data_IF_487081127829
#
_entry.id   IF_487081127829
#
_cell.length_a   1.000
_cell.length_b   1.000
_cell.length_c   1.000
_cell.angle_alpha   90.00
_cell.angle_beta   90.00
_cell.angle_gamma   90.00
#
_symmetry.space_group_name_H-M   'P 1'
#
loop_
_entity.id
_entity.type
_entity.pdbx_description
1 polymer ?
#
# COMPACT_ATOMS: atom_id res chain seq x y z
N UNK A 1 9.95 -3.72 -26.45
CA UNK A 1 9.23 -3.57 -25.33
C UNK A 1 8.18 -3.02 -26.16
N UNK A 2 7.09 -3.61 -26.27
CA UNK A 2 6.00 -2.80 -27.33
C UNK A 2 5.38 -1.60 -26.27
N UNK A 3 5.39 0.04 -27.05
CA UNK A 3 4.60 0.71 -26.39
C UNK A 3 3.35 0.56 -25.73
N UNK A 4 2.83 1.25 -24.66
CA UNK A 4 1.75 1.21 -23.98
C UNK A 4 0.85 1.31 -24.89
N UNK A 5 -0.44 1.08 -24.24
CA UNK A 5 -1.94 1.14 -25.37
C UNK A 5 -2.02 2.94 -25.29
N UNK A 6 -1.96 3.36 -24.05
CA UNK A 6 -2.22 4.94 -23.72
C UNK A 6 -1.70 5.76 -23.63
N UNK A 7 -0.29 5.58 -24.72
CA UNK A 7 0.49 6.76 -25.14
C UNK A 7 0.00 7.66 -25.74
N UNK A 8 -0.01 9.13 -25.10
CA UNK A 8 -0.49 10.25 -25.82
C UNK A 8 -0.50 10.74 -27.44
N UNK A 9 -0.85 10.93 -28.33
CA UNK A 9 -0.36 11.53 -29.62
C UNK A 9 0.56 12.59 -29.77
N UNK A 10 1.79 12.39 -30.21
CA UNK A 10 2.84 12.80 -30.68
C UNK A 10 3.78 12.70 -29.21
N UNK A 11 3.87 12.12 -28.44
CA UNK A 11 4.78 11.67 -27.31
C UNK A 11 5.62 10.70 -27.53
N UNK A 12 6.76 10.43 -27.19
CA UNK A 12 7.81 9.63 -27.65
C UNK A 12 7.75 8.57 -26.45
N UNK A 13 7.46 7.37 -26.11
CA UNK A 13 7.49 6.46 -25.24
C UNK A 13 8.75 5.99 -24.98
N UNK A 14 9.63 6.67 -23.94
CA UNK A 14 10.80 6.19 -23.46
C UNK A 14 11.08 5.11 -21.93
N UNK A 15 11.21 4.19 -22.44
CA UNK A 15 11.65 3.51 -20.95
C UNK A 15 12.60 4.57 -20.12
N UNK A 16 12.17 4.96 -19.26
CA UNK A 16 12.98 5.48 -18.47
C UNK A 16 13.48 4.53 -16.76
N UNK A 17 14.67 4.13 -16.62
CA UNK A 17 15.62 3.72 -15.67
C UNK A 17 16.28 4.46 -14.67
N UNK A 18 16.16 5.72 -15.18
CA UNK A 18 16.29 6.92 -14.08
C UNK A 18 15.68 7.44 -13.86
N UNK A 19 15.36 8.21 -12.36
CA UNK A 19 14.65 9.41 -11.99
C UNK A 19 14.54 10.69 -12.59
N UNK A 20 13.72 10.97 -12.75
CA UNK A 20 14.12 12.22 -13.99
C UNK A 20 14.36 13.62 -12.76
N UNK A 21 15.26 14.21 -13.22
CA UNK A 21 15.69 15.47 -12.91
C UNK A 21 14.79 16.46 -13.01
N UNK A 22 14.27 16.87 -11.90
CA UNK A 22 13.68 18.15 -11.26
C UNK A 22 14.02 19.10 -11.33
N UNK A 23 13.78 20.13 -12.31
CA UNK A 23 14.83 21.07 -12.13
C UNK A 23 13.79 22.38 -11.37
N UNK A 24 14.10 23.06 -10.51
CA UNK A 24 13.60 24.25 -9.37
C UNK A 24 12.53 25.19 -9.98
N UNK A 25 12.83 25.40 -11.53
CA UNK A 25 11.77 26.06 -12.29
C UNK A 25 10.34 26.04 -12.37
N UNK A 26 10.29 24.43 -12.62
CA UNK A 26 8.77 23.88 -12.57
C UNK A 26 7.95 23.52 -10.89
N UNK A 27 7.81 24.16 -10.39
CA UNK A 27 7.34 23.80 -9.00
C UNK A 27 6.07 23.19 -9.24
N UNK A 28 6.20 22.76 -8.23
CA UNK A 28 4.91 20.92 -8.40
C UNK A 28 5.25 19.75 -10.09
N UNK A 29 5.96 19.01 -9.71
CA UNK A 29 6.07 18.03 -10.20
C UNK A 29 5.71 16.35 -9.26
N UNK A 30 5.19 16.14 -9.80
CA UNK A 30 4.51 14.42 -9.60
C UNK A 30 5.19 13.49 -9.91
N UNK A 31 6.01 13.04 -9.35
CA UNK A 31 6.28 11.21 -10.02
C UNK A 31 5.33 10.07 -9.73
N UNK A 32 4.87 9.51 -10.40
CA UNK A 32 3.48 7.85 -10.07
C UNK A 32 4.37 6.48 -10.51
N UNK A 33 4.82 5.75 -9.79
CA UNK A 33 5.53 4.67 -9.90
C UNK A 33 4.15 3.67 -9.49
N UNK A 34 3.78 2.61 -10.55
CA UNK A 34 2.59 1.57 -10.68
C UNK A 34 3.47 0.38 -10.89
N UNK A 35 3.30 -0.52 -9.54
CA UNK A 35 3.89 -2.12 -10.05
C UNK A 35 3.01 -2.77 -8.77
N UNK A 36 3.45 -4.14 -9.59
CA UNK A 36 2.85 -5.41 -8.34
C UNK A 36 3.84 -5.62 -7.13
N UNK A 37 3.30 -5.55 -5.99
CA UNK A 37 3.94 -6.14 -5.06
C UNK A 37 3.89 -7.62 -4.18
N UNK A 38 2.87 -7.96 -4.91
CA UNK A 38 1.79 -9.48 -4.66
C UNK A 38 1.36 -9.93 -5.65
N UNK A 39 1.36 -11.51 -5.90
CA UNK A 39 0.74 -11.70 -6.57
C UNK A 39 -0.01 -13.15 -6.41
N UNK A 40 -0.96 -13.49 -6.39
CA UNK A 40 -1.21 -15.12 -5.84
C UNK A 40 -3.23 -15.57 -7.28
N UNK A 41 -3.11 -16.79 -6.99
CA UNK A 41 -4.17 -16.88 -7.76
C UNK A 41 -5.46 -16.33 -7.37
N UNK A 42 -6.00 -15.96 -6.01
CA UNK A 42 -6.90 -15.10 -5.65
C UNK A 42 -6.80 -13.72 -5.74
N UNK A 43 -5.95 -12.89 -5.65
CA UNK A 43 -5.49 -11.74 -5.69
C UNK A 43 -4.53 -10.71 -6.24
N UNK A 44 -4.24 -9.52 -6.87
CA UNK A 44 -2.90 -8.95 -7.15
C UNK A 44 -3.10 -7.93 -6.35
N UNK A 45 -1.71 -7.91 -5.70
CA UNK A 45 -1.78 -6.52 -4.89
C UNK A 45 -0.78 -5.30 -6.13
N UNK A 46 -1.14 -4.19 -5.86
CA UNK A 46 0.05 -3.04 -6.87
C UNK A 46 -0.20 -2.17 -6.10
N UNK A 47 1.39 -1.94 -5.49
CA UNK A 47 1.82 -0.30 -5.09
C UNK A 47 1.57 0.86 -6.40
N UNK A 48 1.37 2.07 -5.82
CA UNK A 48 1.05 3.37 -6.54
C UNK A 48 1.80 4.26 -5.61
N UNK A 49 3.36 4.08 -5.74
CA UNK A 49 4.29 5.42 -4.92
C UNK A 49 3.84 6.57 -5.54
N UNK A 50 3.54 7.25 -4.70
CA UNK A 50 3.74 9.03 -5.35
C UNK A 50 4.82 9.91 -4.46
N UNK A 51 5.42 10.37 -5.54
CA UNK A 51 6.74 11.14 -5.07
C UNK A 51 6.44 12.51 -5.44
N UNK A 52 6.33 13.59 -4.59
CA UNK A 52 5.97 15.23 -5.10
C UNK A 52 6.70 15.99 -4.79
N UNK A 53 7.10 17.40 -5.35
CA UNK A 53 8.41 17.93 -4.98
C UNK A 53 7.44 19.54 -5.19
N UNK A 54 7.44 20.15 -4.14
CA UNK A 54 6.80 21.35 -3.40
C UNK A 54 7.36 21.71 -3.26
N UNK A 55 8.18 23.96 -3.58
CA UNK A 55 9.21 24.45 -2.86
C UNK A 55 10.12 23.95 -2.43
N UNK A 56 11.29 22.56 -2.95
CA UNK A 56 12.12 22.08 -2.35
C UNK A 56 11.83 21.14 -1.44
N UNK A 57 10.63 20.65 -0.99
CA UNK A 57 10.30 19.65 -0.01
C UNK A 57 9.97 18.47 -0.96
N UNK A 58 10.50 17.12 -0.79
CA UNK A 58 10.60 15.91 -1.14
C UNK A 58 9.41 15.52 -0.48
N UNK A 59 7.79 15.05 -0.83
CA UNK A 59 7.22 14.12 0.06
C UNK A 59 7.30 12.76 -0.61
N UNK A 60 6.37 11.89 0.27
CA UNK A 60 6.28 10.15 -0.49
C UNK A 60 5.09 10.34 -0.16
N UNK A 61 4.32 8.96 -0.86
CA UNK A 61 2.82 8.49 -0.02
C UNK A 61 2.89 7.17 -1.00
N UNK A 62 2.42 6.54 0.05
CA UNK A 62 2.18 5.03 -1.04
C UNK A 62 0.71 4.52 -0.80
N UNK A 63 0.32 4.44 -2.14
CA UNK A 63 -1.54 3.28 -1.90
C UNK A 63 -1.21 2.75 -2.68
N UNK A 64 -2.25 1.46 -1.63
CA UNK A 64 -2.21 0.14 -2.59
C UNK A 64 -3.64 -0.29 -2.88
N UNK A 65 -3.40 -1.16 -4.05
CA UNK A 65 -5.00 -1.64 -4.74
C UNK A 65 -4.63 -3.34 -4.50
N UNK A 66 -5.99 -3.37 -4.07
CA UNK A 66 -5.95 -5.31 -3.89
C UNK A 66 -6.84 -5.80 -5.16
N UNK A 67 -6.74 -6.24 -6.11
CA UNK A 67 -7.44 -6.99 -7.09
C UNK A 67 -7.88 -8.30 -6.68
N UNK A 68 -9.12 -8.51 -6.60
CA UNK A 68 -9.50 -9.78 -7.01
C UNK A 68 -9.86 -10.14 -7.94
N UNK A 69 -8.75 -11.24 -8.40
CA UNK A 69 -8.55 -11.87 -9.56
C UNK A 69 -9.79 -12.67 -9.81
N UNK A 70 -10.47 -13.61 -9.03
CA UNK A 70 -11.78 -14.47 -9.68
C UNK A 70 -12.60 -13.50 -9.97
N UNK A 71 -13.38 -12.32 -8.87
CA UNK A 71 -13.98 -11.19 -9.38
C UNK A 71 -14.08 -9.89 -10.07
N UNK A 72 -13.31 -10.18 -11.10
CA UNK A 72 -12.31 -9.23 -11.50
C UNK A 72 -12.71 -7.41 -10.85
N UNK A 73 -12.58 -7.43 -9.65
CA UNK A 73 -12.85 -6.08 -9.32
C UNK A 73 -11.73 -5.54 -8.64
N UNK A 74 -11.99 -4.31 -7.78
CA UNK A 74 -11.18 -3.72 -6.96
C UNK A 74 -11.42 -3.78 -5.87
N UNK A 75 -10.98 -4.58 -4.58
CA UNK A 75 -11.63 -4.93 -3.40
C UNK A 75 -11.30 -3.65 -2.52
N UNK A 76 -12.41 -2.83 -2.04
CA UNK A 76 -12.86 -1.49 -1.35
C UNK A 76 -12.45 -2.29 0.36
N UNK A 77 -12.14 -0.93 0.98
CA UNK A 77 -12.11 -1.80 2.72
C UNK A 77 -13.29 -2.66 3.18
N UNK A 78 -14.71 -2.15 2.94
CA UNK A 78 -15.88 -2.61 2.94
C UNK A 78 -16.41 -3.62 2.19
N UNK A 79 -15.55 -4.39 1.26
CA UNK A 79 -15.26 -5.31 0.72
C UNK A 79 -14.46 -6.42 1.46
N UNK A 80 -13.52 -6.05 2.12
CA UNK A 80 -12.50 -6.85 3.23
C UNK A 80 -13.05 -7.07 4.55
N UNK A 81 -13.59 -6.30 4.79
CA UNK A 81 -14.26 -5.96 6.24
C UNK A 81 -15.54 -5.84 6.60
N UNK A 82 -15.94 -6.64 7.48
CA UNK A 82 -17.49 -6.48 8.15
C UNK A 82 -17.92 -5.03 8.64
N UNK A 83 -18.64 -4.12 8.32
CA UNK A 83 -19.51 -2.91 8.68
C UNK A 83 -19.60 -2.73 10.38
N UNK A 84 -19.44 -3.88 11.04
CA UNK A 84 -19.80 -3.80 11.93
C UNK A 84 -18.02 -4.27 13.09
N UNK A 85 -17.28 -4.17 12.07
CA UNK A 85 -15.76 -4.15 13.11
C UNK A 85 -14.92 -3.35 12.90
N UNK A 86 -15.49 -2.14 13.00
CA UNK A 86 -14.40 -0.65 12.81
C UNK A 86 -13.43 -0.45 13.99
N UNK A 87 -14.83 -0.74 15.37
CA UNK A 87 -13.95 0.17 16.46
C UNK A 87 -12.49 -1.18 17.11
N UNK A 88 -13.50 -2.13 16.86
CA UNK A 88 -12.42 -3.92 17.34
C UNK A 88 -11.26 -3.79 16.50
N UNK A 89 -11.30 -3.44 15.13
CA UNK A 89 -10.17 -3.53 14.33
C UNK A 89 -8.89 -2.17 14.78
N UNK A 90 -9.94 -1.28 14.84
CA UNK A 90 -9.02 -0.01 15.86
C UNK A 90 -7.84 -0.43 16.49
N UNK A 91 -8.75 -1.19 17.65
CA UNK A 91 -8.25 -1.47 18.78
C UNK A 91 -7.43 -2.77 18.56
N UNK A 92 -7.42 -3.90 17.81
CA UNK A 92 -6.27 -4.69 17.06
C UNK A 92 -4.96 -4.00 16.60
N UNK A 93 -5.62 -3.14 15.82
CA UNK A 93 -4.31 -2.45 15.08
C UNK A 93 -3.71 -1.34 16.36
N UNK A 94 -4.45 -0.67 17.29
CA UNK A 94 -3.80 0.01 18.49
C UNK A 94 -2.93 -0.69 19.05
N UNK A 95 -3.32 -1.71 19.50
CA UNK A 95 -2.50 -3.22 20.57
C UNK A 95 -1.13 -3.49 19.92
N UNK A 96 -1.47 -3.51 18.20
CA UNK A 96 0.18 -3.95 17.42
C UNK A 96 0.79 -2.70 17.41
N UNK A 97 0.68 -1.93 17.39
CA UNK A 97 1.12 -0.20 17.32
C UNK A 97 2.23 -0.48 18.93
N UNK A 98 1.13 -0.29 19.63
CA UNK A 98 1.74 -0.46 21.57
C UNK A 98 2.76 -2.08 21.09
N UNK A 99 2.58 -2.85 20.63
CA UNK A 99 4.42 -3.77 20.93
C UNK A 99 4.85 -3.64 19.72
N UNK A 100 4.61 -3.18 18.66
CA UNK A 100 6.05 -2.62 17.87
C UNK A 100 6.76 -1.57 18.37
N UNK A 101 6.12 -0.65 19.22
CA UNK A 101 7.00 0.26 19.90
C UNK A 101 7.36 -0.05 20.91
N UNK A 102 7.03 -0.64 22.07
CA UNK A 102 7.89 -1.84 22.54
C UNK A 102 9.06 -2.59 22.34
N UNK A 103 8.58 -3.41 20.94
CA UNK A 103 9.77 -3.95 20.55
C UNK A 103 10.55 -3.50 19.93
N UNK A 104 10.40 -2.96 19.12
CA UNK A 104 11.55 -1.56 18.58
C UNK A 104 11.30 -0.28 18.66
N UNK A 105 11.45 -0.40 20.12
CA UNK A 105 11.88 1.26 20.71
C UNK A 105 11.27 2.56 19.91
N UNK A 106 10.65 2.83 19.08
CA UNK A 106 10.44 3.07 18.08
C UNK A 106 8.53 4.07 18.69
N UNK A 107 9.20 5.42 18.51
CA UNK A 107 8.07 6.28 19.42
C UNK A 107 6.51 6.48 18.84
N UNK A 108 5.87 5.90 18.59
CA UNK A 108 4.66 5.53 17.65
C UNK A 108 3.51 5.91 18.66
N UNK A 109 2.56 6.68 18.13
CA UNK A 109 1.34 6.87 18.73
C UNK A 109 -0.10 6.38 18.24
N UNK A 110 -0.75 5.97 19.06
CA UNK A 110 -2.03 5.39 18.71
C UNK A 110 -2.91 6.21 17.70
N UNK A 111 -3.21 5.03 16.56
CA UNK A 111 -4.03 5.91 15.31
C UNK A 111 -6.02 6.04 15.97
N UNK A 112 -5.53 7.24 15.62
CA UNK A 112 -7.60 7.94 15.96
C UNK A 112 -8.59 7.43 15.08
N UNK A 113 -7.82 6.56 13.90
CA UNK A 113 -8.97 5.81 12.65
C UNK A 113 -7.85 4.86 12.28
N UNK A 114 -8.92 4.11 11.31
CA UNK A 114 -8.27 2.79 10.80
C UNK A 114 -7.70 3.70 9.28
N UNK A 115 -6.78 3.17 8.81
CA UNK A 115 -5.84 3.17 7.64
C UNK A 115 -6.88 2.27 6.62
N UNK A 116 -7.73 3.54 5.88
CA UNK A 116 -8.39 2.67 4.42
C UNK A 116 -7.21 2.29 3.27
N UNK A 117 -5.93 2.75 3.47
CA UNK A 117 -4.74 1.79 2.45
C UNK A 117 -4.83 0.66 3.33
N UNK A 118 -5.01 -0.43 2.74
CA UNK A 118 -4.50 -2.08 3.24
C UNK A 118 -4.00 -2.53 2.39
N UNK A 119 -3.66 -3.53 2.71
CA UNK A 119 -3.10 -4.58 1.30
C UNK A 119 -3.13 -5.92 2.09
N UNK A 120 -3.42 -7.07 1.30
CA UNK A 120 -3.00 -8.18 1.64
C UNK A 120 -2.17 -9.35 1.38
N UNK A 121 -1.72 -10.20 2.16
CA UNK A 121 -0.40 -10.85 1.85
C UNK A 121 -0.71 -12.03 2.19
N UNK A 122 0.14 -12.92 1.96
CA UNK A 122 -0.07 -14.46 2.17
C UNK A 122 -0.65 -14.95 3.62
N UNK A 123 -0.16 -14.11 4.65
CA UNK A 123 -0.81 -14.65 6.28
C UNK A 123 -1.54 -13.24 6.79
N UNK A 124 -2.18 -12.26 5.75
CA UNK A 124 -2.62 -11.27 7.04
C UNK A 124 -2.51 -10.14 6.09
N UNK A 125 -3.44 -9.28 6.50
CA UNK A 125 -3.67 -7.73 6.01
C UNK A 125 -2.49 -6.74 6.79
N UNK A 126 -1.96 -5.56 6.14
CA UNK A 126 -0.94 -4.70 6.40
C UNK A 126 -2.41 -3.20 6.18
N UNK A 127 -2.14 -2.67 7.60
CA UNK A 127 -2.21 -1.72 7.13
C UNK A 127 -1.91 -0.38 7.54
N UNK A 128 -1.74 0.56 6.18
CA UNK A 128 -0.60 1.49 5.86
C UNK A 128 -0.70 2.84 6.28
N UNK A 129 -0.14 3.27 7.49
CA UNK A 129 -0.04 4.46 7.82
C UNK A 129 1.52 5.23 6.90
N UNK A 130 0.86 6.56 6.32
CA UNK A 130 1.80 7.49 5.99
C UNK A 130 2.97 8.33 7.01
N UNK A 131 3.76 8.91 6.44
CA UNK A 131 4.36 9.72 7.50
C UNK A 131 3.68 10.54 8.24
N UNK A 132 3.87 10.89 9.77
CA UNK A 132 2.85 11.87 10.17
C UNK A 132 1.76 10.95 10.75
N UNK A 133 1.79 10.34 10.38
CA UNK A 133 0.50 9.57 10.74
C UNK A 133 0.09 9.08 12.38
N UNK A 134 1.37 8.22 12.64
CA UNK A 134 1.10 7.90 13.83
C UNK A 134 2.39 7.82 14.57
N UNK A 135 3.67 8.23 13.86
CA UNK A 135 4.86 8.51 14.27
C UNK A 135 5.15 9.95 13.53
N UNK A 136 7.14 10.55 13.90
CA UNK A 136 7.40 11.44 13.93
C UNK A 136 7.09 11.69 12.03
N UNK A 137 7.06 12.47 11.20
CA UNK A 137 7.89 12.28 9.57
C UNK A 137 8.90 11.83 9.53
N UNK A 138 10.03 11.87 10.05
CA UNK A 138 11.26 11.36 10.11
C UNK A 138 11.36 9.75 9.91
N UNK A 139 10.39 9.21 10.56
CA UNK A 139 10.11 7.78 10.92
C UNK A 139 9.81 6.99 9.83
N UNK A 140 9.13 8.01 8.43
CA UNK A 140 8.66 7.68 7.16
C UNK A 140 7.28 6.56 7.40
N UNK A 141 6.73 5.85 6.08
CA UNK A 141 5.57 4.98 6.57
C UNK A 141 5.91 4.02 7.25
N UNK A 142 4.63 4.06 8.31
CA UNK A 142 4.54 2.22 8.75
C UNK A 142 3.60 1.46 8.38
N UNK A 143 3.96 0.14 8.28
CA UNK A 143 2.99 -0.67 8.32
C UNK A 143 2.65 -1.17 8.96
N UNK A 144 0.96 -1.42 10.14
CA UNK A 144 0.84 -2.27 10.74
C UNK A 144 -0.07 -3.93 10.21
N UNK A 145 1.00 -5.06 10.74
CA UNK A 145 0.41 -6.39 10.06
C UNK A 145 -0.24 -6.90 11.06
N UNK A 146 -1.68 -7.43 10.43
CA UNK A 146 -2.04 -8.13 11.44
C UNK A 146 -2.81 -9.66 10.84
N UNK A 147 -2.69 -10.79 10.67
CA UNK A 147 -2.65 -12.00 10.49
C UNK A 147 -3.93 -12.44 10.23
N UNK A 148 -4.40 -13.02 9.43
CA UNK A 148 -5.68 -13.39 9.05
C UNK A 148 -6.18 -14.35 10.20
N UNK A 149 -5.70 -14.75 11.22
CA UNK A 149 -6.09 -15.98 12.59
C UNK A 149 -6.59 -14.37 13.08
N UNK A 150 -5.93 -13.50 13.44
CA UNK A 150 -6.63 -12.48 14.39
C UNK A 150 -7.76 -11.49 13.46
N UNK A 151 -7.52 -11.43 12.18
CA UNK A 151 -8.48 -11.23 11.18
C UNK A 151 -10.06 -11.96 11.10
N UNK A 152 -10.18 -13.23 11.16
CA UNK A 152 -11.07 -13.97 11.03
C UNK A 152 -12.16 -13.26 11.28
N UNK A 153 -12.82 -12.70 12.10
CA UNK A 153 -14.21 -12.84 13.10
C UNK A 153 -14.11 -11.00 12.54
N UNK A 154 -13.54 -10.60 11.98
CA UNK A 154 -13.60 -8.85 11.14
C UNK A 154 -13.77 -9.19 9.34
N UNK A 155 -13.08 -10.15 8.78
CA UNK A 155 -13.23 -9.74 7.72
C UNK A 155 -14.83 -10.58 6.63
N UNK A 156 -15.05 -10.39 5.61
CA UNK A 156 -16.32 -10.27 5.19
C UNK A 156 -16.54 -12.27 4.54
N UNK A 157 -17.57 -12.69 4.68
CA UNK A 157 -17.21 -13.88 4.38
C UNK A 157 -16.68 -14.35 3.25
N UNK A 158 -17.13 -13.20 2.01
CA UNK A 158 -16.50 -13.33 0.58
C UNK A 158 -14.97 -13.29 0.70
N UNK A 159 -14.55 -12.55 1.27
CA UNK A 159 -13.03 -12.18 1.22
C UNK A 159 -12.30 -13.35 1.91
N UNK A 160 -13.08 -13.98 3.02
CA UNK A 160 -12.43 -15.23 3.33
C UNK A 160 -12.60 -16.12 3.10
N UNK A 161 -13.84 -16.73 1.80
CA UNK A 161 -13.69 -17.75 1.00
C UNK A 161 -12.47 -17.57 -0.02
N UNK A 162 -12.10 -16.12 -0.42
CA UNK A 162 -11.42 -15.92 -1.55
C UNK A 162 -9.92 -16.04 -0.69
N UNK A 163 -9.29 -15.73 0.51
CA UNK A 163 -8.42 -16.32 1.18
C UNK A 163 -8.24 -17.52 1.26
N UNK A 164 -8.83 -18.62 1.90
CA UNK A 164 -8.89 -19.89 2.44
C UNK A 164 -8.76 -20.97 0.42
N UNK A 165 -8.94 -20.01 -0.30
CA UNK A 165 -8.74 -20.70 -1.72
C UNK A 165 -8.07 -20.25 -2.49
N UNK A 166 -6.89 -19.44 -1.65
CA UNK A 166 -5.70 -19.26 -2.27
C UNK A 166 -4.41 -20.03 -2.64
N UNK A 167 -3.72 -19.60 -3.38
CA UNK A 167 -2.46 -20.00 -3.50
C UNK A 167 -1.37 -19.44 -4.75
N UNK A 168 -0.30 -20.37 -4.87
CA UNK A 168 0.45 -19.35 -6.20
C UNK A 168 1.21 -18.35 -5.89
N UNK A 169 1.61 -18.42 -4.57
CA UNK A 169 2.05 -16.72 -3.52
C UNK A 169 3.27 -16.72 -4.53
N UNK A 170 3.48 -15.04 -5.37
CA UNK A 170 4.57 -14.48 -5.58
C UNK A 170 4.75 -13.38 -5.24
N UNK A 171 5.81 -12.71 -4.31
CA UNK A 171 6.12 -11.16 -4.08
C UNK A 171 7.22 -10.87 -4.82
N UNK A 172 6.69 -9.85 -5.41
CA UNK A 172 7.94 -8.27 -5.99
C UNK A 172 8.41 -7.89 -5.49
N UNK A 173 9.50 -7.44 -5.84
CA UNK A 173 10.47 -6.16 -5.37
C UNK A 173 10.12 -4.94 -5.97
N UNK A 174 9.78 -4.11 -5.18
CA UNK A 174 9.75 -2.66 -6.23
C UNK A 174 10.67 -2.01 -6.85
N UNK A 175 10.52 -1.80 -7.99
CA UNK A 175 11.05 -0.89 -8.87
C UNK A 175 12.08 -0.04 -8.41
N UNK A 176 13.18 -0.40 -8.31
CA UNK A 176 14.10 0.53 -7.63
C UNK A 176 14.99 1.45 -9.08
N UNK A 177 14.96 2.94 -9.40
CA UNK A 177 15.48 3.57 -10.14
C UNK A 177 16.69 3.34 -9.93
N UNK A 178 18.25 3.92 -11.00
CA UNK A 178 19.27 3.88 -10.31
C UNK A 178 19.23 5.51 -9.83
N UNK A 179 19.79 5.75 -9.19
CA UNK A 179 20.44 7.43 -8.96
C UNK A 179 21.18 7.88 -9.87
N UNK A 180 20.85 8.49 -10.81
CA UNK A 180 21.58 9.36 -11.50
C UNK A 180 22.69 10.07 -11.19
#
# INVERSE_FOLDING_TARGET
MKTPVFNASGVDYKPLDTEPTITQKYGNVQGVKIYPTFSSRGYLVMAISLTSYDSGKKREKIYYVNYNRRGQSVLSFNSIFASNSEDALLTLVNNKIESLADDEGMPLHKATRLSANVYARKRGIFFVYQAGEIADESEGMIEIFLSFKALQKHLTSSFQALVSENGDYQEFKPITFKRG
#
